data_IF_302966736137
#
_entry.id   IF_302966736137
#
_cell.length_a   1.000
_cell.length_b   1.000
_cell.length_c   1.000
_cell.angle_alpha   90.00
_cell.angle_beta   90.00
_cell.angle_gamma   90.00
#
_symmetry.space_group_name_H-M   'P 1'
#
loop_
_entity.id
_entity.type
_entity.pdbx_description
1 polymer ?
#
# COMPACT_ATOMS: atom_id res chain seq x y z
N UNK A 1 -16.75 9.94 -13.03
CA UNK A 1 -16.17 9.07 -13.33
C UNK A 1 -14.73 8.38 -13.28
N UNK A 2 -14.12 9.52 -13.68
CA UNK A 2 -12.27 9.07 -13.51
C UNK A 2 -11.85 9.17 -11.96
N UNK A 3 -12.72 10.18 -11.22
CA UNK A 3 -12.30 9.86 -9.31
C UNK A 3 -13.04 8.85 -9.35
N UNK A 4 -14.12 8.31 -9.44
CA UNK A 4 -14.96 6.78 -9.26
C UNK A 4 -14.10 5.86 -9.64
N UNK A 5 -13.34 5.96 -10.42
CA UNK A 5 -12.58 4.96 -11.44
C UNK A 5 -11.40 4.75 -10.30
N UNK A 6 -10.33 6.12 -10.04
CA UNK A 6 -9.37 6.23 -9.56
C UNK A 6 -9.55 5.40 -7.95
N UNK A 7 -10.83 5.67 -7.48
CA UNK A 7 -11.22 5.50 -5.98
C UNK A 7 -11.57 3.97 -6.15
N UNK A 8 -11.92 3.19 -7.05
CA UNK A 8 -12.19 1.67 -6.65
C UNK A 8 -10.17 1.14 -7.12
N UNK A 9 -9.48 1.75 -7.60
CA UNK A 9 -8.10 1.15 -8.73
C UNK A 9 -7.16 1.34 -7.10
N UNK A 10 -6.95 2.19 -6.43
CA UNK A 10 -6.02 2.80 -5.74
C UNK A 10 -5.32 2.26 -4.80
N UNK A 11 -6.64 1.10 -4.45
CA UNK A 11 -5.69 -0.04 -3.23
C UNK A 11 -4.89 -1.12 -4.04
N UNK A 12 -5.16 -1.26 -5.42
CA UNK A 12 -5.07 -2.66 -6.18
C UNK A 12 -3.74 -1.72 -7.08
N UNK A 13 -3.27 -1.29 -7.31
CA UNK A 13 -2.95 -0.91 -8.05
C UNK A 13 -1.77 0.38 -7.94
N UNK A 14 -0.38 0.31 -8.80
CA UNK A 14 0.37 2.01 -8.73
C UNK A 14 -0.61 2.95 -10.12
N UNK A 15 -1.09 3.79 -9.38
CA UNK A 15 -1.41 5.10 -10.23
C UNK A 15 -0.44 6.40 -9.95
N UNK A 16 -0.37 6.22 -11.85
CA UNK A 16 0.30 7.46 -12.57
C UNK A 16 -0.14 8.24 -13.14
N UNK A 17 -0.49 9.33 -12.67
CA UNK A 17 -1.25 10.51 -13.59
C UNK A 17 -0.41 11.48 -14.42
N UNK A 18 -1.47 11.31 -15.47
CA UNK A 18 -1.12 11.56 -16.84
C UNK A 18 -2.31 12.61 -17.32
N UNK A 19 -1.78 13.75 -17.94
CA UNK A 19 -2.55 15.10 -18.34
C UNK A 19 -1.78 14.54 -20.36
N UNK A 20 -2.92 14.17 -20.75
CA UNK A 20 -2.49 13.63 -22.25
C UNK A 20 -3.12 14.96 -22.79
N UNK A 21 -2.83 14.86 -24.41
CA UNK A 21 -2.46 16.03 -25.53
C UNK A 21 -2.00 17.15 -24.74
N UNK A 22 -1.35 17.53 -24.09
CA UNK A 22 -0.68 18.54 -23.05
C UNK A 22 -0.64 20.06 -24.11
N UNK A 23 -0.22 19.72 -25.53
CA UNK A 23 -0.40 20.33 -26.54
C UNK A 23 -1.97 21.43 -26.54
N UNK A 24 -2.56 21.01 -26.30
CA UNK A 24 -4.04 21.54 -26.13
C UNK A 24 -3.77 22.73 -25.42
N UNK A 25 -3.64 22.72 -24.43
CA UNK A 25 -3.25 23.60 -23.19
C UNK A 25 -2.23 25.15 -22.98
N UNK A 26 -2.33 25.72 -22.74
CA UNK A 26 -1.53 26.81 -22.23
C UNK A 26 -0.61 26.31 -21.22
N UNK A 27 0.55 26.74 -20.84
CA UNK A 27 1.09 26.59 -19.76
C UNK A 27 0.34 26.60 -18.47
N UNK A 28 -0.08 28.04 -18.13
CA UNK A 28 -0.91 28.58 -17.33
C UNK A 28 -2.48 27.90 -16.42
N UNK A 29 -2.95 27.13 -17.76
CA UNK A 29 -4.09 26.05 -17.78
C UNK A 29 -3.54 24.74 -17.49
N UNK A 30 -2.63 24.00 -17.67
CA UNK A 30 -1.60 22.88 -17.61
C UNK A 30 -1.61 23.27 -15.30
N UNK A 31 -1.02 24.16 -15.16
CA UNK A 31 -0.71 24.70 -13.86
C UNK A 31 -2.01 24.41 -13.12
N UNK A 32 -2.83 25.30 -13.70
CA UNK A 32 -4.25 25.26 -12.79
C UNK A 32 -4.76 23.89 -12.69
N UNK A 33 -4.81 23.26 -14.01
CA UNK A 33 -5.27 21.70 -13.84
C UNK A 33 -4.65 20.97 -13.18
N UNK A 34 -3.16 21.15 -13.07
CA UNK A 34 -2.72 20.30 -11.88
C UNK A 34 -2.64 20.01 -10.35
N UNK A 35 -2.47 21.69 -10.37
CA UNK A 35 -4.02 21.75 -8.86
C UNK A 35 -5.00 21.90 -8.93
N UNK A 36 -6.08 21.67 -9.66
CA UNK A 36 -7.61 20.82 -9.03
C UNK A 36 -7.35 19.67 -9.47
N UNK A 37 -6.66 18.67 -10.30
CA UNK A 37 -6.62 17.30 -9.95
C UNK A 37 -6.06 17.05 -8.65
N UNK A 38 -4.94 17.60 -7.85
CA UNK A 38 -4.65 17.40 -6.85
C UNK A 38 -5.53 17.81 -5.34
N UNK A 39 -6.11 18.76 -5.66
CA UNK A 39 -7.38 19.04 -4.77
C UNK A 39 -8.13 18.08 -4.83
N UNK A 40 -9.09 17.73 -5.72
CA UNK A 40 -9.89 16.69 -5.94
C UNK A 40 -9.73 15.52 -5.46
N UNK A 41 -8.51 15.01 -5.56
CA UNK A 41 -7.81 13.95 -4.84
C UNK A 41 -7.62 13.66 -3.26
N UNK A 42 -6.99 14.86 -3.13
CA UNK A 42 -7.25 15.06 -1.15
C UNK A 42 -8.57 15.24 -0.82
N UNK A 43 -9.51 15.89 -1.89
CA UNK A 43 -11.08 15.92 -0.98
C UNK A 43 -11.48 14.38 -0.94
N UNK A 44 -11.41 13.71 -1.97
CA UNK A 44 -11.72 12.43 -2.07
C UNK A 44 -10.79 11.14 -1.63
N UNK A 45 -9.93 11.83 -0.77
CA UNK A 45 -8.76 10.87 0.46
C UNK A 45 -8.22 9.83 -1.04
N UNK A 46 -7.85 9.88 -1.59
CA UNK A 46 -7.34 8.78 -2.49
C UNK A 46 -5.69 8.93 -2.69
N UNK A 47 -5.10 7.63 -2.48
CA UNK A 47 -3.76 7.36 -1.91
C UNK A 47 -2.78 6.70 -3.88
N UNK A 48 -2.58 8.40 -4.02
CA UNK A 48 -1.90 7.80 -5.45
C UNK A 48 -0.23 6.91 -5.00
N UNK A 49 0.40 6.67 -6.08
CA UNK A 49 1.87 5.80 -5.44
C UNK A 49 2.72 7.31 -4.81
N UNK A 50 3.19 6.61 -3.82
CA UNK A 50 4.08 8.11 -3.14
C UNK A 50 5.27 7.48 -3.55
N UNK A 51 6.32 8.37 -4.01
CA UNK A 51 7.60 8.19 -4.17
C UNK A 51 8.37 7.99 -3.11
N UNK A 52 9.25 7.21 -3.20
CA UNK A 52 9.96 6.61 -2.05
C UNK A 52 10.71 8.09 -1.94
N UNK A 53 11.32 7.95 -0.65
CA UNK A 53 12.04 9.18 0.19
C UNK A 53 13.46 8.83 -0.58
N UNK A 54 14.45 9.95 -1.18
CA UNK A 54 15.44 9.99 -1.65
C UNK A 54 16.49 10.09 -0.53
N UNK A 55 17.14 8.60 -0.69
CA UNK A 55 18.32 8.32 0.95
C UNK A 55 19.63 9.38 0.77
N UNK A 56 19.79 9.47 2.08
CA UNK A 56 20.21 10.55 3.08
C UNK A 56 22.15 10.59 2.23
N UNK A 57 21.98 9.98 1.68
CA UNK A 57 23.44 9.46 0.71
C UNK A 57 24.05 9.67 -0.52
N UNK A 58 23.13 10.02 -0.93
CA UNK A 58 23.01 9.89 -2.46
C UNK A 58 23.03 11.63 -2.86
N UNK A 59 23.50 11.90 -4.22
CA UNK A 59 24.37 13.23 -4.44
C UNK A 59 22.78 14.24 -4.72
N UNK A 60 23.62 15.64 -4.26
CA UNK A 60 22.52 16.88 -4.22
C UNK A 60 21.65 16.94 -5.36
N UNK A 61 22.61 16.49 -6.65
CA UNK A 61 22.29 16.68 -8.12
C UNK A 61 20.98 15.61 -8.66
N UNK A 62 21.03 14.32 -7.70
CA UNK A 62 19.50 13.25 -8.11
C UNK A 62 18.86 13.51 -7.49
N UNK A 63 18.66 14.20 -5.71
CA UNK A 63 17.86 14.88 -4.77
C UNK A 63 16.67 15.58 -5.52
N UNK A 64 17.80 16.34 -6.59
CA UNK A 64 17.23 17.55 -7.36
C UNK A 64 15.83 16.85 -8.44
N UNK A 65 16.62 15.88 -9.27
CA UNK A 65 15.97 15.54 -9.96
C UNK A 65 14.76 14.81 -9.39
N UNK A 66 15.02 14.48 -8.34
CA UNK A 66 13.79 13.58 -7.55
C UNK A 66 12.61 14.52 -7.51
N UNK A 67 13.01 15.51 -6.48
CA UNK A 67 12.23 16.87 -6.08
C UNK A 67 11.96 17.30 -7.41
N UNK A 68 11.94 17.72 -8.72
CA UNK A 68 11.30 18.19 -9.45
C UNK A 68 10.50 17.30 -10.43
N UNK A 69 11.05 15.86 -10.25
CA UNK A 69 10.06 14.70 -10.83
C UNK A 69 8.79 14.89 -9.85
N UNK A 70 8.86 14.91 -8.63
CA UNK A 70 7.54 14.45 -7.77
C UNK A 70 6.80 15.57 -7.67
N UNK A 71 7.28 17.26 -8.41
CA UNK A 71 7.02 18.46 -8.45
C UNK A 71 5.87 18.49 -9.92
N UNK A 72 6.53 17.41 -11.02
CA UNK A 72 6.05 17.35 -12.37
C UNK A 72 4.38 16.73 -12.36
N UNK A 73 3.94 16.20 -11.32
CA UNK A 73 3.08 15.24 -11.04
C UNK A 73 1.47 16.43 -10.99
N UNK A 74 0.67 15.52 -11.73
CA UNK A 74 0.53 15.24 -13.37
C UNK A 74 1.26 15.27 -14.02
N UNK A 75 1.47 14.71 -14.46
CA UNK A 75 2.80 14.99 -15.88
C UNK A 75 2.18 15.09 -17.20
N UNK A 76 2.12 16.04 -17.79
CA UNK A 76 1.85 17.11 -18.97
C UNK A 76 1.96 16.25 -20.15
N UNK A 77 1.57 15.59 -20.99
CA UNK A 77 2.46 14.94 -21.74
C UNK A 77 1.85 15.34 -23.29
N UNK A 78 3.13 15.03 -24.10
CA UNK A 78 2.62 14.63 -26.22
C UNK A 78 3.15 13.56 -26.53
N UNK A 79 1.96 12.95 -26.77
CA UNK A 79 2.35 12.23 -27.93
C UNK A 79 2.63 11.73 -29.40
N UNK A 80 3.96 11.58 -29.68
CA UNK A 80 3.46 11.15 -31.09
C UNK A 80 4.34 10.16 -31.97
N UNK A 81 3.84 9.13 -33.23
CA UNK A 81 4.32 8.46 -33.87
C UNK A 81 4.89 8.98 -34.88
N UNK A 82 4.80 10.39 -35.04
CA UNK A 82 5.36 10.80 -36.12
C UNK A 82 6.92 11.36 -36.24
N UNK A 83 7.85 10.91 -36.91
CA UNK A 83 8.72 11.36 -36.98
C UNK A 83 9.03 13.11 -38.40
N UNK A 84 9.80 14.26 -37.10
CA UNK A 84 9.74 15.39 -38.09
C UNK A 84 11.21 15.59 -38.31
N UNK A 85 11.76 16.68 -39.19
CA UNK A 85 13.48 17.07 -39.14
C UNK A 85 13.06 18.78 -38.68
N UNK A 86 13.82 18.50 -37.48
CA UNK A 86 13.93 20.34 -37.11
C UNK A 86 15.41 20.78 -36.83
N UNK A 87 15.98 21.63 -37.69
CA UNK A 87 17.29 22.01 -37.36
C UNK A 87 17.88 20.71 -37.61
N UNK A 88 18.14 20.02 -38.61
CA UNK A 88 19.03 18.77 -39.05
C UNK A 88 18.80 17.53 -37.68
N UNK A 89 17.90 17.13 -37.02
CA UNK A 89 17.27 16.57 -36.35
C UNK A 89 16.60 15.86 -36.42
N UNK A 90 15.92 14.62 -36.06
CA UNK A 90 15.14 13.75 -36.57
C UNK A 90 14.41 13.94 -35.02
N UNK A 91 12.78 14.20 -34.43
CA UNK A 91 12.66 14.28 -33.40
C UNK A 91 11.30 14.14 -33.58
N UNK A 92 10.51 13.53 -32.90
CA UNK A 92 9.25 13.12 -32.47
C UNK A 92 8.42 14.19 -32.44
N UNK A 93 7.34 14.14 -33.01
CA UNK A 93 6.53 15.61 -33.04
C UNK A 93 5.14 15.81 -33.74
N UNK A 94 4.55 16.85 -33.12
CA UNK A 94 3.32 17.34 -34.08
C UNK A 94 3.16 18.49 -35.11
N UNK A 95 3.22 18.11 -35.92
CA UNK A 95 2.76 19.80 -36.98
C UNK A 95 1.52 20.04 -36.81
N UNK A 96 1.75 21.71 -36.46
CA UNK A 96 0.70 22.55 -36.81
C UNK A 96 0.83 23.49 -37.71
N UNK A 97 0.08 24.30 -38.37
CA UNK A 97 0.03 25.26 -39.25
C UNK A 97 1.13 26.20 -38.29
N UNK A 98 0.27 26.57 -37.41
CA UNK A 98 1.20 27.50 -36.42
C UNK A 98 2.83 27.07 -35.59
N UNK A 99 2.76 25.37 -35.99
CA UNK A 99 4.65 25.51 -35.15
C UNK A 99 4.36 24.06 -35.24
N UNK A 100 5.53 23.28 -34.50
CA UNK A 100 5.52 21.87 -34.68
C UNK A 100 6.19 21.84 -32.97
N UNK A 101 5.68 20.79 -32.55
CA UNK A 101 5.50 20.28 -30.90
C UNK A 101 6.66 19.27 -30.88
N UNK A 102 7.61 19.54 -30.45
CA UNK A 102 8.54 18.80 -29.88
C UNK A 102 8.42 17.61 -29.08
N UNK A 103 7.82 16.43 -28.96
CA UNK A 103 7.73 15.63 -27.94
C UNK A 103 9.19 15.46 -26.57
N UNK A 104 9.45 15.46 -27.28
CA UNK A 104 11.37 15.56 -26.15
C UNK A 104 12.19 16.01 -25.65
N UNK A 105 11.28 17.58 -26.13
CA UNK A 105 11.59 19.00 -25.35
C UNK A 105 10.84 19.25 -23.80
N UNK A 106 11.60 19.58 -23.17
CA UNK A 106 10.72 19.81 -21.97
C UNK A 106 10.24 20.81 -21.82
N UNK A 107 10.77 21.51 -22.74
CA UNK A 107 9.59 22.91 -22.49
C UNK A 107 8.47 22.71 -23.17
N UNK A 108 8.20 21.88 -23.77
CA UNK A 108 6.92 21.26 -24.30
C UNK A 108 5.80 19.98 -23.77
N UNK A 109 6.72 19.37 -23.27
CA UNK A 109 5.96 18.19 -22.97
C UNK A 109 7.10 17.17 -21.89
N UNK A 110 6.55 16.89 -20.55
CA UNK A 110 6.98 15.87 -19.53
C UNK A 110 7.22 14.75 -19.85
N UNK A 111 7.02 14.39 -21.20
CA UNK A 111 7.59 13.11 -22.06
C UNK A 111 8.74 12.50 -21.48
N UNK A 112 9.79 13.17 -21.48
CA UNK A 112 10.93 12.76 -20.77
C UNK A 112 11.13 12.35 -19.81
N UNK A 113 10.68 13.13 -18.58
CA UNK A 113 10.03 12.86 -17.00
C UNK A 113 9.88 11.59 -16.72
N UNK A 114 8.14 11.48 -17.69
CA UNK A 114 7.70 10.48 -17.31
C UNK A 114 8.68 8.47 -17.94
N UNK A 115 9.40 9.22 -19.10
CA UNK A 115 9.82 8.07 -19.56
C UNK A 115 11.04 7.41 -18.03
N UNK A 116 11.46 8.89 -17.88
CA UNK A 116 12.58 8.10 -16.97
C UNK A 116 12.33 7.84 -15.66
N UNK A 117 10.96 8.18 -15.28
CA UNK A 117 10.28 7.77 -14.22
C UNK A 117 10.08 6.24 -14.15
N UNK A 118 9.41 5.82 -15.19
CA UNK A 118 8.80 4.59 -15.39
C UNK A 118 10.02 3.36 -15.74
N UNK A 119 10.90 3.92 -16.39
CA UNK A 119 11.91 2.84 -17.22
C UNK A 119 13.31 2.67 -16.42
N UNK A 120 13.61 4.30 -15.61
CA UNK A 120 15.16 4.09 -15.47
C UNK A 120 15.10 4.14 -13.86
N UNK A 121 14.21 5.12 -13.40
CA UNK A 121 14.40 5.62 -11.82
C UNK A 121 13.35 4.19 -11.06
N UNK A 122 11.91 4.73 -11.08
CA UNK A 122 11.55 3.72 -10.19
C UNK A 122 10.44 2.47 -10.71
N UNK A 123 10.90 2.03 -11.58
CA UNK A 123 10.91 0.95 -12.34
C UNK A 123 10.83 -0.36 -11.25
N UNK A 124 12.15 -0.56 -10.46
CA UNK A 124 11.89 -1.59 -10.05
C UNK A 124 11.07 -1.37 -8.35
N UNK A 125 10.89 0.15 -7.65
CA UNK A 125 10.09 0.49 -6.66
C UNK A 125 8.41 0.22 -7.18
N UNK A 126 8.51 0.68 -8.11
CA UNK A 126 6.89 0.07 -9.02
C UNK A 126 6.69 -1.21 -8.64
N UNK A 127 7.58 -2.25 -9.26
CA UNK A 127 6.94 -3.61 -8.61
C UNK A 127 7.24 -4.19 -7.64
N UNK A 128 7.99 -3.40 -6.48
CA UNK A 128 8.20 -4.42 -5.04
C UNK A 128 6.65 -3.35 -4.16
N UNK A 129 6.97 -2.24 -4.89
CA UNK A 129 5.11 -2.17 -4.14
C UNK A 129 3.61 -2.69 -4.65
N UNK A 130 4.17 -3.14 -6.08
CA UNK A 130 2.86 -3.96 -6.08
C UNK A 130 3.12 -5.06 -6.09
N UNK A 131 3.93 -5.94 -5.47
CA UNK A 131 4.29 -7.10 -4.75
C UNK A 131 3.91 -7.10 -3.46
N UNK A 132 4.81 -6.42 -2.63
CA UNK A 132 4.53 -6.22 -1.28
C UNK A 132 3.09 -5.54 -0.77
N UNK A 133 3.14 -4.77 -1.28
CA UNK A 133 1.50 -4.12 -0.99
C UNK A 133 0.01 -4.67 -1.19
N UNK A 134 0.16 -4.40 -2.92
CA UNK A 134 -1.01 -4.49 -3.58
C UNK A 134 -1.33 -6.19 -3.46
N UNK A 135 -0.37 -7.07 -3.80
CA UNK A 135 -0.87 -8.37 -4.18
C UNK A 135 -0.49 -9.12 -2.57
N UNK A 136 0.47 -9.05 -1.91
CA UNK A 136 -0.08 -9.33 -0.28
C UNK A 136 -1.61 -9.03 0.19
N UNK A 137 -1.76 -7.75 0.17
CA UNK A 137 -3.18 -7.26 0.40
C UNK A 137 -4.21 -8.06 -0.17
N UNK A 138 -4.32 -8.59 -1.31
CA UNK A 138 -4.91 -9.15 -1.94
C UNK A 138 -5.14 -10.77 -1.78
N UNK A 139 -3.98 -11.68 -1.53
CA UNK A 139 -3.73 -12.62 -0.50
C UNK A 139 -4.52 -12.61 0.42
N UNK A 140 -4.11 -11.76 0.69
CA UNK A 140 -4.55 -11.83 2.76
C UNK A 140 -6.42 -11.73 2.58
N UNK A 141 -6.85 -10.54 1.96
CA UNK A 141 -8.58 -10.89 1.37
C UNK A 141 -8.67 -12.21 1.07
N UNK A 142 -8.59 -12.74 0.02
CA UNK A 142 -8.35 -14.04 -0.98
C UNK A 142 -8.27 -15.61 0.49
N UNK A 143 -6.93 -15.40 1.66
CA UNK A 143 -7.21 -16.40 2.76
C UNK A 143 -8.46 -15.88 3.38
N UNK A 144 -8.29 -14.82 4.08
CA UNK A 144 -9.86 -14.36 4.78
C UNK A 144 -10.96 -15.06 4.57
N UNK A 145 -11.27 -14.63 2.98
CA UNK A 145 -12.69 -15.19 2.17
C UNK A 145 -12.72 -16.66 2.56
N UNK A 146 -11.61 -17.63 2.21
CA UNK A 146 -11.74 -18.99 2.02
C UNK A 146 -11.83 -19.59 3.36
N UNK A 147 -11.36 -19.06 4.35
CA UNK A 147 -11.44 -19.17 6.09
C UNK A 147 -12.81 -18.82 6.27
N UNK A 148 -13.35 -17.87 5.91
CA UNK A 148 -14.85 -17.97 6.18
C UNK A 148 -15.84 -18.83 5.58
N UNK A 149 -15.30 -18.79 4.45
CA UNK A 149 -16.07 -20.00 3.55
C UNK A 149 -16.29 -21.33 4.48
N UNK A 150 -15.14 -21.82 4.94
CA UNK A 150 -14.95 -22.74 5.38
C UNK A 150 -15.54 -23.23 6.95
N UNK A 151 -15.45 -21.95 7.54
CA UNK A 151 -16.24 -21.73 9.15
C UNK A 151 -17.49 -22.01 8.37
N UNK A 152 -17.96 -21.57 7.46
CA UNK A 152 -20.01 -21.39 7.26
C UNK A 152 -20.09 -22.88 6.74
N UNK A 153 -19.40 -23.52 6.19
CA UNK A 153 -19.53 -24.84 5.88
C UNK A 153 -19.34 -25.59 6.95
N UNK A 154 -18.47 -25.88 7.72
CA UNK A 154 -18.39 -26.72 9.03
C UNK A 154 -19.35 -25.92 9.95
N UNK A 155 -20.26 -24.51 10.06
CA UNK A 155 -21.77 -24.70 10.50
C UNK A 155 -22.54 -25.00 10.27
N UNK A 156 -22.57 -25.28 9.08
CA UNK A 156 -23.78 -25.88 8.42
C UNK A 156 -23.27 -27.66 8.18
N UNK A 157 -22.44 -28.32 8.11
CA UNK A 157 -22.27 -29.49 8.91
C UNK A 157 -22.53 -30.01 10.02
N UNK A 158 -22.31 -29.11 11.27
CA UNK A 158 -23.19 -29.24 12.55
C UNK A 158 -24.24 -28.82 12.77
N UNK A 159 -24.86 -28.28 12.10
CA UNK A 159 -26.67 -27.85 11.66
C UNK A 159 -27.03 -29.30 11.38
N UNK A 160 -26.49 -30.02 10.28
CA UNK A 160 -27.27 -31.17 9.31
C UNK A 160 -26.75 -32.45 10.35
N UNK A 161 -25.58 -32.08 11.38
CA UNK A 161 -25.56 -33.45 11.77
C UNK A 161 -26.79 -33.51 13.35
N UNK A 162 -27.01 -32.33 13.58
CA UNK A 162 -28.22 -32.27 14.81
C UNK A 162 -29.43 -32.89 14.63
N UNK A 163 -29.59 -32.82 12.81
CA UNK A 163 -31.08 -33.69 13.04
C UNK A 163 -31.37 -35.04 12.43
N UNK A 164 -29.81 -35.88 12.09
CA UNK A 164 -29.51 -36.96 11.50
C UNK A 164 -29.08 -38.54 12.50
N UNK A 165 -28.93 -38.16 13.97
CA UNK A 165 -28.11 -39.21 14.64
C UNK A 165 -28.17 -39.17 16.13
N UNK A 166 -29.34 -40.08 16.46
CA UNK A 166 -29.84 -40.45 17.97
C UNK A 166 -28.77 -41.30 18.21
N UNK A 167 -27.72 -41.60 17.83
CA UNK A 167 -26.65 -42.57 18.19
C UNK A 167 -24.98 -42.02 18.40
N UNK A 168 -24.45 -41.08 17.70
CA UNK A 168 -23.10 -40.56 17.73
C UNK A 168 -23.20 -39.84 19.22
N UNK A 169 -24.03 -38.90 19.40
CA UNK A 169 -24.43 -37.40 20.42
C UNK A 169 -23.14 -37.73 21.56
N UNK A 170 -23.51 -38.87 22.33
CA UNK A 170 -22.93 -39.20 23.82
C UNK A 170 -21.99 -38.81 24.03
N UNK A 171 -20.96 -39.37 22.72
CA UNK A 171 -19.78 -39.52 22.69
C UNK A 171 -18.54 -38.20 22.43
N UNK A 172 -19.60 -37.56 21.61
CA UNK A 172 -19.38 -35.50 21.30
C UNK A 172 -19.72 -35.41 22.64
N UNK A 173 -20.89 -35.22 22.56
CA UNK A 173 -21.03 -34.67 24.31
C UNK A 173 -20.32 -35.03 25.46
N UNK A 174 -19.61 -35.86 25.80
CA UNK A 174 -18.59 -36.06 26.82
C UNK A 174 -16.73 -36.02 26.10
N UNK A 175 -16.69 -35.75 24.86
CA UNK A 175 -15.58 -34.95 24.54
C UNK A 175 -15.42 -33.26 24.33
N UNK A 176 -16.46 -32.93 24.13
CA UNK A 176 -17.05 -31.20 24.39
C UNK A 176 -17.07 -31.09 26.42
N UNK A 177 -17.81 -31.95 26.88
CA UNK A 177 -17.20 -31.67 28.03
C UNK A 177 -15.89 -31.89 28.78
N UNK A 178 -14.62 -32.64 28.41
CA UNK A 178 -13.71 -32.75 28.84
C UNK A 178 -12.63 -32.04 28.03
N UNK A 179 -12.97 -31.11 26.91
CA UNK A 179 -12.55 -30.16 26.49
C UNK A 179 -12.31 -28.86 27.31
N UNK A 180 -14.23 -28.85 27.72
CA UNK A 180 -14.83 -27.71 28.33
C UNK A 180 -13.50 -27.75 30.38
N UNK A 181 -13.77 -28.83 30.91
CA UNK A 181 -12.89 -29.18 31.69
C UNK A 181 -11.58 -28.76 31.68
N UNK A 182 -10.79 -29.56 30.46
CA UNK A 182 -9.34 -29.27 30.13
C UNK A 182 -9.17 -27.25 29.96
N UNK A 183 -9.92 -26.56 29.44
CA UNK A 183 -9.84 -25.52 29.26
C UNK A 183 -10.10 -24.43 30.50
N UNK A 184 -11.32 -25.10 31.63
CA UNK A 184 -10.90 -24.43 32.67
C UNK A 184 -9.87 -24.66 33.96
N UNK A 185 -9.05 -25.93 33.69
CA UNK A 185 -8.00 -26.05 33.98
C UNK A 185 -6.32 -25.18 33.58
N UNK A 186 -6.63 -25.56 32.43
CA UNK A 186 -5.81 -24.52 31.80
C UNK A 186 -5.44 -23.19 32.20
N UNK A 187 -6.94 -22.34 32.67
CA UNK A 187 -6.78 -21.33 32.86
C UNK A 187 -6.82 -20.46 34.71
N UNK A 188 -6.69 -22.27 35.23
CA UNK A 188 -6.66 -21.96 36.57
C UNK A 188 -5.12 -21.98 37.00
N UNK A 189 -3.76 -22.76 35.94
CA UNK A 189 -3.05 -23.06 35.95
C UNK A 189 -1.81 -21.92 35.43
N UNK A 190 -2.63 -21.36 34.35
CA UNK A 190 -2.22 -19.31 33.71
C UNK A 190 -2.53 -18.74 34.60
N UNK A 191 -3.83 -18.49 35.90
CA UNK A 191 -3.76 -17.86 36.43
C UNK A 191 -2.40 -17.80 37.69
N UNK A 192 -2.57 -19.46 38.57
CA UNK A 192 -1.64 -19.63 39.21
C UNK A 192 0.27 -19.14 38.96
N UNK A 193 0.17 -19.79 37.57
CA UNK A 193 1.67 -19.19 37.21
C UNK A 193 2.10 -17.67 37.10
N UNK A 194 1.02 -16.99 36.73
CA UNK A 194 1.22 -15.43 36.93
C UNK A 194 1.20 -15.14 37.82
N UNK A 195 0.66 -15.29 38.91
CA UNK A 195 0.34 -15.08 40.42
C UNK A 195 2.26 -15.44 41.23
N UNK A 196 2.23 -16.64 40.72
CA UNK A 196 3.94 -17.56 41.29
C UNK A 196 5.02 -16.60 40.28
N UNK A 197 5.06 -15.73 39.19
CA UNK A 197 5.52 -14.93 38.99
C UNK A 197 5.76 -13.64 39.37
N UNK A 198 4.45 -12.96 39.52
CA UNK A 198 4.09 -11.62 40.30
C UNK A 198 5.05 -11.77 41.54
N UNK A 199 4.70 -13.30 42.77
CA UNK A 199 5.27 -13.06 43.93
C UNK A 199 6.72 -13.49 43.65
N UNK A 200 7.94 -13.85 42.51
CA UNK A 200 8.94 -13.62 42.22
C UNK A 200 9.24 -12.29 42.20
N UNK A 201 8.49 -11.66 40.92
CA UNK A 201 9.09 -10.63 41.02
C UNK A 201 8.89 -9.66 42.07
N UNK A 202 7.84 -9.47 42.83
CA UNK A 202 7.78 -8.34 44.83
C UNK A 202 8.76 -8.93 45.08
N UNK A 203 9.20 -10.62 45.22
CA UNK A 203 10.19 -11.08 46.26
C UNK A 203 11.15 -10.44 45.46
N UNK A 204 11.81 -10.57 44.23
CA UNK A 204 13.37 -9.76 43.66
C UNK A 204 13.44 -8.00 44.27
N UNK A 205 11.98 -8.00 43.62
CA UNK A 205 12.22 -6.38 44.36
C UNK A 205 12.21 -6.08 45.43
N UNK A 206 12.02 -6.90 46.62
CA UNK A 206 12.27 -6.26 47.58
C UNK A 206 13.59 -7.01 48.12
N UNK A 207 13.63 -7.86 47.64
CA UNK A 207 15.78 -8.05 47.75
C UNK A 207 16.45 -7.03 47.00
N UNK A 208 15.92 -6.28 46.23
CA UNK A 208 16.89 -5.08 45.36
C UNK A 208 16.42 -4.15 46.07
N UNK A 209 15.36 -3.66 46.72
CA UNK A 209 15.24 -2.47 47.89
C UNK A 209 15.91 -2.67 48.93
N UNK A 210 16.04 -3.88 49.59
CA UNK A 210 16.71 -4.11 50.74
C UNK A 210 18.26 -3.81 50.42
N UNK A 211 18.50 -4.45 49.31
CA UNK A 211 19.90 -3.89 48.89
C UNK A 211 20.52 -2.60 48.49
N UNK A 212 19.67 -1.80 48.09
CA UNK A 212 19.80 -0.40 48.14
C UNK A 212 19.88 0.65 49.46
N UNK A 213 18.83 -0.36 50.28
CA UNK A 213 19.06 0.76 51.72
C UNK A 213 19.98 -0.07 52.26
N UNK A 214 21.13 -0.53 51.92
CA UNK A 214 22.13 -0.85 52.81
C UNK A 214 23.31 -0.39 52.47
N UNK A 215 22.85 0.57 51.49
CA UNK A 215 23.89 1.47 50.65
C UNK A 215 24.22 3.11 51.09
N UNK A 216 23.31 3.31 51.51
CA UNK A 216 22.77 5.01 51.85
C UNK A 216 22.68 4.93 53.56
N UNK A 217 24.46 4.36 54.12
CA UNK A 217 24.70 4.92 55.64
C UNK A 217 26.33 4.75 55.24
#
# INVERSE_FOLDING_TARGET
>A
MDLDLIRRLHRKVNIVLVIGKADCLNKQEVRKLKERILQDLEDNHIQLYQFPECDSDEDDDFKQQDRELKASIPFAVVGSNTILEVAGKKVRGRQYPWGVVNVEDPEHSDFIKLRTFLISTHMQDLKDTTQDVHYENFRAQCISQISQHALRERGKLKRDSISSTNGFDAAISETDRLLLQKDEEIRRMQDMLTQMQEKLKQTHLMEMKKNDSVIDV
#
